data_IF_518653500942
#
_entry.id   IF_518653500942
#
_cell.length_a   1.000
_cell.length_b   1.000
_cell.length_c   1.000
_cell.angle_alpha   90.00
_cell.angle_beta   90.00
_cell.angle_gamma   90.00
#
_symmetry.space_group_name_H-M   'P 1'
#
loop_
_entity.id
_entity.type
_entity.pdbx_description
1 polymer ?
#
# COMPACT_ATOMS: atom_id res chain seq x y z
N UNK A 1 2.16 22.37 -10.00
CA UNK A 1 0.80 21.83 -9.90
C UNK A 1 1.04 21.12 -8.35
N UNK A 2 0.55 21.64 -7.10
CA UNK A 2 1.32 21.40 -5.92
C UNK A 2 0.80 19.98 -5.70
N UNK A 3 1.67 19.35 -4.86
CA UNK A 3 2.12 17.64 -4.61
C UNK A 3 0.82 17.44 -2.68
N UNK A 4 -0.45 17.33 -2.90
CA UNK A 4 -1.22 17.59 -2.24
C UNK A 4 -1.37 15.70 -1.69
N UNK A 5 -0.65 15.98 -0.27
CA UNK A 5 -1.06 14.90 0.77
C UNK A 5 -2.24 14.51 0.64
N UNK A 6 -3.03 13.69 1.17
CA UNK A 6 -4.52 13.45 1.24
C UNK A 6 -4.45 12.71 1.95
N UNK A 7 -5.20 12.93 3.21
CA UNK A 7 -5.65 12.20 4.21
C UNK A 7 -7.15 11.82 4.83
N UNK A 8 -7.89 10.91 5.43
CA UNK A 8 -9.12 10.45 5.80
C UNK A 8 -10.18 9.39 4.66
N UNK A 9 -10.65 8.31 5.20
CA UNK A 9 -11.41 7.69 5.28
C UNK A 9 -11.69 8.12 3.41
N UNK A 10 -12.45 8.79 2.83
CA UNK A 10 -12.89 9.21 1.55
C UNK A 10 -11.50 9.00 0.57
N UNK A 11 -10.70 9.74 1.36
CA UNK A 11 -9.44 9.69 0.10
C UNK A 11 -8.69 8.30 0.03
N UNK A 12 -8.83 7.31 1.28
CA UNK A 12 -8.21 6.00 0.81
C UNK A 12 -9.13 5.22 -0.26
N UNK A 13 -10.45 5.27 0.26
CA UNK A 13 -12.28 4.73 -0.22
C UNK A 13 -11.80 5.12 -2.06
N UNK A 14 -11.57 6.03 -2.24
CA UNK A 14 -11.36 6.47 -3.55
C UNK A 14 -10.46 6.29 -4.23
N UNK A 15 -9.17 5.90 -3.39
CA UNK A 15 -7.46 5.40 -3.81
C UNK A 15 -7.97 3.61 -4.20
N UNK A 16 -8.42 3.35 -2.86
CA UNK A 16 -8.65 1.56 -3.24
C UNK A 16 -9.92 1.14 -4.18
N UNK A 17 -10.47 1.97 -4.60
CA UNK A 17 -11.82 1.80 -5.41
C UNK A 17 -11.31 1.89 -6.93
N UNK A 18 -10.17 2.96 -7.17
CA UNK A 18 -9.49 2.95 -8.58
C UNK A 18 -8.55 1.80 -9.03
N UNK A 19 -8.01 1.54 -7.51
CA UNK A 19 -6.75 0.51 -7.93
C UNK A 19 -7.72 -0.79 -8.36
N UNK A 20 -9.03 -1.27 -7.30
CA UNK A 20 -9.47 -2.59 -7.62
C UNK A 20 -10.66 -1.75 -8.95
N UNK A 21 -10.93 -1.05 -9.57
CA UNK A 21 -11.51 -0.89 -10.67
C UNK A 21 -10.79 -0.75 -11.67
N UNK A 22 -9.29 -0.75 -12.07
CA UNK A 22 -8.49 -0.80 -12.65
C UNK A 22 -8.25 -2.06 -13.61
N UNK A 23 -8.84 -3.43 -12.82
CA UNK A 23 -8.59 -4.56 -12.73
C UNK A 23 -7.12 -5.05 -12.86
N UNK A 24 -5.97 -4.50 -12.20
CA UNK A 24 -4.73 -4.90 -12.37
C UNK A 24 -4.20 -5.87 -11.84
N UNK A 25 -4.72 -5.67 -10.37
CA UNK A 25 -4.48 -6.77 -9.25
C UNK A 25 -5.36 -7.29 -8.62
N UNK A 26 -4.75 -9.11 -8.49
CA UNK A 26 -5.95 -9.76 -7.61
C UNK A 26 -6.73 -9.13 -6.79
N UNK A 27 -8.09 -9.83 -6.14
CA UNK A 27 -8.87 -9.13 -5.38
C UNK A 27 -7.94 -9.53 -4.01
N UNK A 28 -7.60 -8.33 -3.32
CA UNK A 28 -6.98 -8.10 -1.63
C UNK A 28 -7.68 -8.38 -1.07
N UNK A 29 -9.33 -8.99 -1.01
CA UNK A 29 -9.96 -9.46 0.12
C UNK A 29 -9.79 -8.34 1.59
N UNK A 30 -10.07 -7.07 1.43
CA UNK A 30 -9.99 -5.76 1.96
C UNK A 30 -8.62 -5.35 1.98
N UNK A 31 -7.45 -6.81 1.79
CA UNK A 31 -5.99 -5.66 2.74
C UNK A 31 -5.65 -4.83 2.21
N UNK A 32 -6.21 -3.97 1.03
CA UNK A 32 -5.41 -3.00 0.99
C UNK A 32 -6.11 -1.64 1.78
N UNK A 33 -7.36 -1.45 1.64
CA UNK A 33 -8.25 -0.60 2.92
C UNK A 33 -8.10 -0.69 4.52
N UNK A 34 -7.61 -2.25 4.70
CA UNK A 34 -7.09 -2.20 6.12
C UNK A 34 -5.68 -1.73 6.64
N UNK A 35 -4.81 -2.31 5.87
CA UNK A 35 -3.52 -1.53 5.97
C UNK A 35 -3.01 0.16 5.71
N UNK A 36 -4.11 0.88 4.90
CA UNK A 36 -4.18 2.45 5.09
C UNK A 36 -4.37 2.72 6.46
N UNK A 37 -5.60 1.80 7.43
CA UNK A 37 -5.89 2.64 9.11
C UNK A 37 -4.92 1.65 9.67
N UNK A 38 -4.49 0.83 9.09
CA UNK A 38 -3.31 0.17 10.33
C UNK A 38 -2.02 0.85 10.38
N UNK A 39 -1.51 1.20 9.15
CA UNK A 39 0.05 2.34 9.12
C UNK A 39 -0.51 3.26 9.42
N UNK A 40 -1.66 3.92 9.35
CA UNK A 40 -1.37 5.55 9.23
C UNK A 40 -3.00 6.47 9.71
N UNK A 41 -3.70 5.35 10.05
CA UNK A 41 -4.76 6.15 10.28
C UNK A 41 -5.56 6.73 8.96
N UNK A 42 -5.47 6.39 8.16
CA UNK A 42 -6.17 6.71 6.59
C UNK A 42 -5.41 7.90 6.46
N UNK A 43 -4.04 8.13 6.96
CA UNK A 43 -3.62 9.25 7.04
C UNK A 43 -3.33 10.67 7.90
N UNK A 44 -4.36 10.39 8.63
CA UNK A 44 -4.17 11.07 9.89
C UNK A 44 -3.67 10.99 10.89
N UNK A 45 -2.80 10.13 11.16
CA UNK A 45 -1.48 9.54 12.35
C UNK A 45 -0.56 10.92 12.14
N UNK A 46 -0.49 11.63 13.24
CA UNK A 46 0.35 12.45 12.88
C UNK A 46 2.15 12.10 12.44
N UNK A 47 2.40 10.90 12.54
CA UNK A 47 3.85 10.73 11.82
C UNK A 47 3.19 9.92 10.62
N UNK A 48 1.89 9.80 9.85
CA UNK A 48 2.11 9.36 8.59
C UNK A 48 3.22 10.20 7.37
N UNK A 49 2.93 11.67 7.71
CA UNK A 49 3.72 12.98 6.48
C UNK A 49 4.96 13.11 7.39
N UNK A 50 6.01 12.54 8.25
CA UNK A 50 7.12 13.21 9.09
C UNK A 50 8.13 13.62 7.48
N UNK A 51 9.64 14.14 8.43
CA UNK A 51 10.00 14.61 7.60
C UNK A 51 11.07 13.65 7.17
N UNK A 52 11.71 13.51 6.36
CA UNK A 52 12.05 12.46 5.39
C UNK A 52 11.74 10.92 4.85
N UNK A 53 10.92 10.89 5.50
CA UNK A 53 9.87 9.61 4.88
C UNK A 53 8.80 10.06 4.30
N UNK A 54 8.82 9.02 3.11
CA UNK A 54 7.50 9.16 2.15
C UNK A 54 6.34 8.59 1.54
N UNK A 55 6.68 6.97 2.47
CA UNK A 55 5.87 6.41 2.03
C UNK A 55 4.20 6.54 2.15
N UNK A 56 3.88 7.65 2.53
CA UNK A 56 2.33 8.19 2.77
C UNK A 56 1.27 7.29 3.47
N UNK A 57 -0.29 7.38 2.93
CA UNK A 57 -1.14 6.48 3.47
C UNK A 57 -0.62 5.42 3.89
N UNK A 58 0.24 4.63 3.00
CA UNK A 58 0.45 3.35 3.20
C UNK A 58 2.02 2.43 4.11
N UNK A 59 2.61 4.00 4.37
CA UNK A 59 3.83 3.89 4.98
C UNK A 59 4.91 2.46 4.10
N UNK A 60 4.85 2.61 3.03
CA UNK A 60 5.75 2.30 2.04
C UNK A 60 7.18 2.48 2.18
N UNK A 61 8.03 1.72 3.21
CA UNK A 61 9.37 2.40 3.04
C UNK A 61 10.18 1.99 1.91
N UNK A 62 11.40 3.09 2.01
CA UNK A 62 12.13 2.76 0.80
C UNK A 62 12.80 1.83 0.04
N UNK A 63 12.86 0.53 1.46
CA UNK A 63 13.41 -0.21 0.17
C UNK A 63 12.44 -1.31 -0.27
N UNK A 64 11.04 -1.13 0.60
CA UNK A 64 9.75 -1.57 -0.16
C UNK A 64 9.41 -0.80 -1.63
N UNK A 65 9.37 0.57 -1.58
CA UNK A 65 9.38 1.41 -2.65
C UNK A 65 10.08 0.55 -3.97
N UNK A 66 11.46 0.45 -3.64
CA UNK A 66 12.54 0.04 -4.79
C UNK A 66 12.40 -1.36 -5.22
N UNK A 67 11.74 -2.34 -4.25
CA UNK A 67 11.15 -3.43 -4.38
C UNK A 67 10.36 -3.39 -5.69
N UNK A 68 9.32 -2.61 -5.37
CA UNK A 68 7.92 -2.26 -6.72
C UNK A 68 8.93 -1.97 -7.95
N UNK A 69 10.32 -1.70 -7.90
CA UNK A 69 10.99 -1.44 -9.42
C UNK A 69 11.75 -2.26 -9.83
N UNK A 70 11.99 -3.10 -8.73
CA UNK A 70 13.25 -4.60 -9.23
C UNK A 70 12.35 -5.58 -10.24
N UNK A 71 12.46 -5.06 -11.29
CA UNK A 71 11.77 -6.41 -12.50
C UNK A 71 12.76 -7.78 -12.98
N UNK A 72 13.67 -7.32 -12.30
CA UNK A 72 15.37 -8.41 -11.77
C UNK A 72 14.44 -9.91 -11.31
N UNK A 73 14.17 -9.23 -10.08
CA UNK A 73 13.81 -10.70 -8.83
C UNK A 73 12.30 -10.39 -8.75
N UNK A 74 11.36 -9.70 -9.78
CA UNK A 74 10.20 -9.86 -9.77
C UNK A 74 9.67 -9.64 -11.07
N UNK A 75 10.07 -10.35 -11.87
CA UNK A 75 9.67 -10.19 -13.28
C UNK A 75 7.59 -9.75 -14.15
N UNK A 76 7.13 -10.48 -12.88
CA UNK A 76 5.17 -9.86 -13.12
C UNK A 76 5.10 -8.59 -12.79
N UNK A 77 6.35 -7.92 -12.49
CA UNK A 77 6.02 -6.45 -12.08
C UNK A 77 6.21 -5.85 -13.72
N UNK A 78 6.74 -5.85 -14.68
CA UNK A 78 6.88 -5.71 -15.96
C UNK A 78 5.10 -5.54 -16.44
N UNK A 79 4.20 -6.33 -16.60
CA UNK A 79 3.30 -6.16 -16.80
C UNK A 79 2.23 -5.52 -16.25
N UNK A 80 2.63 -5.15 -14.75
CA UNK A 80 1.92 -4.23 -13.29
C UNK A 80 2.15 -2.77 -14.06
N UNK A 81 3.55 -2.66 -14.55
CA UNK A 81 4.12 -0.83 -14.49
C UNK A 81 3.27 -0.94 -15.99
N UNK A 82 3.26 -1.87 -17.13
CA UNK A 82 2.87 -1.75 -18.35
C UNK A 82 0.97 -1.20 -18.04
N UNK A 83 0.76 -1.75 -17.13
CA UNK A 83 -0.86 -1.26 -16.97
C UNK A 83 -1.24 -0.47 -16.05
N UNK A 84 -0.04 -0.06 -14.94
CA UNK A 84 -0.20 1.32 -14.47
C UNK A 84 -0.10 2.47 -15.40
N UNK A 85 0.88 2.58 -16.19
CA UNK A 85 0.63 3.18 -17.81
C UNK A 85 -0.17 3.60 -18.07
N UNK A 86 -1.04 2.63 -18.37
CA UNK A 86 -2.16 2.67 -19.13
C UNK A 86 -3.72 2.83 -19.04
N UNK A 87 -3.50 2.87 -17.51
CA UNK A 87 -4.51 2.88 -16.75
C UNK A 87 -4.57 4.34 -16.29
N UNK A 88 -3.54 4.98 -15.42
CA UNK A 88 -2.97 5.80 -14.97
C UNK A 88 -2.44 6.77 -15.20
N UNK A 89 -1.98 6.62 -16.68
CA UNK A 89 -0.90 7.41 -16.85
C UNK A 89 0.74 7.45 -16.62
N UNK A 90 0.61 7.05 -15.32
CA UNK A 90 1.68 7.03 -14.57
C UNK A 90 3.04 5.91 -14.93
N UNK A 91 4.45 6.85 -14.91
CA UNK A 91 5.19 6.02 -15.65
C UNK A 91 6.19 5.61 -13.99
N UNK A 92 5.50 4.22 -13.54
CA UNK A 92 6.04 3.72 -12.33
C UNK A 92 7.59 2.98 -12.34
N UNK A 93 8.30 3.01 -13.02
CA UNK A 93 10.01 2.72 -13.14
C UNK A 93 10.61 4.35 -13.21
N UNK A 94 9.58 5.07 -13.57
CA UNK A 94 10.23 6.63 -13.38
C UNK A 94 9.70 7.48 -11.98
N UNK A 95 8.82 6.79 -11.21
CA UNK A 95 8.52 7.20 -10.20
C UNK A 95 9.49 7.79 -9.11
N UNK A 96 9.57 8.18 -7.89
CA UNK A 96 10.38 8.78 -6.99
C UNK A 96 9.11 8.61 -6.02
N UNK A 97 10.44 7.79 -4.88
CA UNK A 97 9.75 7.53 -3.48
C UNK A 97 9.16 8.99 -2.39
N UNK A 98 9.51 10.24 -3.37
CA UNK A 98 8.86 11.51 -2.61
C UNK A 98 7.46 11.60 -3.28
N UNK A 99 7.10 10.77 -4.59
CA UNK A 99 5.74 10.44 -5.58
C UNK A 99 5.16 9.52 -4.06
N UNK A 100 5.38 8.89 -3.12
CA UNK A 100 4.02 8.32 -2.82
C UNK A 100 3.64 9.22 -1.24
N UNK A 101 3.82 10.79 -1.72
CA UNK A 101 3.00 11.68 -0.77
C UNK A 101 1.55 11.32 -1.24
N UNK A 102 1.40 11.18 -2.94
CA UNK A 102 0.47 11.42 -3.57
C UNK A 102 -0.50 10.06 -3.37
N UNK A 103 -1.81 10.30 -2.71
CA UNK A 103 -2.59 9.11 -2.44
C UNK A 103 -2.75 7.70 -3.18
N UNK A 104 -3.09 8.24 -4.44
CA UNK A 104 -2.88 6.75 -5.71
C UNK A 104 -1.15 6.44 -6.08
N UNK A 105 -0.43 7.05 -5.67
CA UNK A 105 0.80 6.78 -6.05
C UNK A 105 0.91 5.59 -4.62
N UNK A 106 0.84 6.55 -3.49
CA UNK A 106 0.93 5.93 -1.88
C UNK A 106 0.35 4.03 -2.29
N UNK A 107 -0.86 3.87 -2.54
CA UNK A 107 -1.65 2.71 -2.80
C UNK A 107 -1.46 1.98 -3.85
N UNK A 108 -0.90 2.72 -4.96
CA UNK A 108 -0.01 1.69 -6.20
C UNK A 108 1.20 0.80 -5.75
N UNK A 109 1.83 1.78 -4.95
CA UNK A 109 3.41 1.21 -3.91
C UNK A 109 3.03 -0.34 -3.44
N UNK A 110 1.72 -0.01 -2.68
CA UNK A 110 1.49 -1.20 -1.24
C UNK A 110 1.05 -2.26 -2.21
N UNK A 111 0.05 -2.01 -3.17
CA UNK A 111 -0.13 -3.25 -4.15
C UNK A 111 1.18 -3.58 -4.76
N UNK A 112 2.03 -3.31 -5.61
CA UNK A 112 3.07 -3.84 -5.98
C UNK A 112 4.12 -4.31 -4.91
N UNK A 113 3.76 -4.07 -4.05
CA UNK A 113 4.60 -4.64 -2.50
C UNK A 113 4.09 -6.12 -2.00
N UNK A 114 2.46 -5.59 -2.18
CA UNK A 114 1.55 -7.04 -1.99
C UNK A 114 1.63 -8.49 -3.30
N UNK A 115 2.01 -7.82 -4.26
CA UNK A 115 2.23 -8.37 -5.52
C UNK A 115 3.52 -9.46 -5.65
N UNK A 116 4.58 -8.96 -5.10
CA UNK A 116 5.78 -9.63 -4.80
C UNK A 116 6.25 -11.01 -4.12
N UNK A 117 5.26 -10.84 -3.03
CA UNK A 117 4.32 -11.63 -2.15
C UNK A 117 4.25 -12.92 -3.02
N UNK A 118 4.69 -14.17 -2.79
CA UNK A 118 3.76 -15.39 -3.52
C UNK A 118 2.49 -16.38 -2.59
N UNK A 119 2.58 -16.13 -1.21
CA UNK A 119 1.69 -16.28 -0.75
C UNK A 119 0.03 -15.60 -0.77
N UNK A 120 -0.82 -16.70 -0.71
CA UNK A 120 -2.38 -15.96 -1.20
C UNK A 120 -2.78 -15.05 0.09
N UNK A 121 -3.31 -14.11 -0.38
CA UNK A 121 -3.96 -13.14 0.63
C UNK A 121 -5.12 -14.06 1.29
N UNK A 122 -4.84 -14.12 2.82
CA UNK A 122 -6.03 -14.44 3.73
C UNK A 122 -7.00 -14.09 3.62
N UNK A 123 -8.32 -14.54 3.79
CA UNK A 123 -9.45 -13.74 3.57
C UNK A 123 -9.87 -13.51 5.14
N UNK A 124 -9.72 -13.99 6.00
CA UNK A 124 -10.02 -13.46 7.77
C UNK A 124 -9.10 -12.79 7.57
N UNK A 125 -9.47 -11.91 8.88
CA UNK A 125 -9.20 -10.80 9.76
C UNK A 125 -7.45 -11.47 10.57
N UNK A 126 -7.75 -12.56 10.71
CA UNK A 126 -6.57 -13.14 11.63
C UNK A 126 -5.67 -13.70 10.89
N UNK A 127 -5.44 -14.27 10.17
CA UNK A 127 -4.64 -14.89 8.49
C UNK A 127 -4.47 -13.57 8.43
N UNK A 128 -5.04 -12.58 7.75
CA UNK A 128 -4.72 -11.27 7.37
C UNK A 128 -3.66 -10.03 8.44
N UNK A 129 -3.69 -10.44 9.79
CA UNK A 129 -2.76 -9.50 10.50
C UNK A 129 -1.60 -10.53 10.54
N UNK A 130 -1.45 -11.83 10.63
CA UNK A 130 -0.39 -12.80 10.26
C UNK A 130 0.60 -12.26 9.04
N UNK A 131 -0.24 -12.16 8.11
CA UNK A 131 -0.15 -12.24 6.47
C UNK A 131 0.89 -10.77 6.48
N UNK A 132 0.09 -9.83 7.22
CA UNK A 132 0.87 -8.08 6.81
C UNK A 132 2.26 -8.36 7.95
N UNK A 133 1.75 -8.63 9.19
CA UNK A 133 3.03 -8.76 10.00
C UNK A 133 4.58 -9.57 9.46
N UNK A 134 4.41 -10.61 8.47
CA UNK A 134 5.76 -10.82 7.51
C UNK A 134 5.86 -10.95 7.13
N UNK A 135 5.14 -9.95 6.20
CA UNK A 135 5.25 -9.91 4.67
C UNK A 135 5.52 -8.13 4.48
N UNK A 136 4.45 -7.50 5.31
CA UNK A 136 4.36 -5.57 4.99
C UNK A 136 5.40 -4.86 5.84
N UNK A 137 4.54 -5.40 7.09
CA UNK A 137 5.23 -4.68 8.37
C UNK A 137 7.00 -5.06 8.87
N UNK A 138 7.40 -6.03 8.15
CA UNK A 138 8.40 -6.77 8.55
C UNK A 138 8.97 -7.12 10.05
N UNK A 139 9.83 -7.99 10.36
CA UNK A 139 10.34 -7.98 11.88
C UNK A 139 10.72 -6.74 12.25
N UNK A 140 11.25 -6.00 12.17
CA UNK A 140 11.78 -4.76 12.96
C UNK A 140 10.70 -3.86 12.91
N UNK A 141 9.55 -3.84 12.41
CA UNK A 141 8.50 -2.99 12.77
C UNK A 141 7.90 -2.97 13.70
N UNK A 142 7.43 -2.24 14.25
CA UNK A 142 6.97 -2.32 15.76
C UNK A 142 5.61 -2.71 15.77
N UNK A 143 4.83 -3.12 14.90
CA UNK A 143 3.57 -3.76 14.86
C UNK A 143 3.41 -5.12 14.86
N UNK A 144 2.24 -5.43 15.80
CA UNK A 144 2.26 -6.92 16.04
C UNK A 144 0.56 -6.97 14.87
N UNK A 145 0.76 -8.83 14.83
CA UNK A 145 -1.07 -9.21 14.55
C UNK A 145 -2.10 -8.35 15.78
N UNK A 146 -2.07 -8.22 17.04
CA UNK A 146 -3.13 -8.15 17.98
C UNK A 146 -3.35 -6.61 17.16
N UNK A 147 -2.27 -5.64 16.98
CA UNK A 147 -2.67 -4.52 16.84
C UNK A 147 -3.33 -4.08 15.18
N UNK A 148 -3.38 -5.32 14.30
CA UNK A 148 -3.80 -5.33 12.98
C UNK A 148 -5.44 -5.57 12.84
N UNK A 149 -5.68 -6.42 14.12
CA UNK A 149 -6.92 -6.89 14.47
C UNK A 149 -7.77 -5.89 14.77
N UNK A 150 -7.16 -5.40 16.19
CA UNK A 150 -7.52 -4.42 16.89
C UNK A 150 -8.48 -3.06 16.16
N UNK A 151 -7.29 -2.24 15.15
CA UNK A 151 -7.29 -1.84 14.50
C UNK A 151 -8.59 -1.60 13.53
N UNK A 152 -8.22 -2.81 12.56
CA UNK A 152 -9.44 -3.49 11.66
C UNK A 152 -10.67 -3.61 12.77
N UNK A 153 -10.68 -4.20 13.62
CA UNK A 153 -12.24 -3.76 14.39
C UNK A 153 -12.77 -2.34 14.72
N UNK A 154 -11.85 -1.59 14.83
CA UNK A 154 -12.14 0.04 14.93
C UNK A 154 -12.84 0.65 13.38
N UNK A 155 -11.89 -0.06 12.31
CA UNK A 155 -12.10 0.37 10.96
C UNK A 155 -14.11 -0.30 10.49
N UNK A 156 -14.19 -1.33 10.80
CA UNK A 156 -15.31 -2.49 10.23
C UNK A 156 -16.59 -2.13 11.06
N UNK A 157 -16.31 -1.02 11.86
CA UNK A 157 -17.89 -0.91 13.22
C UNK A 157 -18.55 0.13 11.88
#
# INVERSE_FOLDING_TARGET
>A
MTDVKGSGSHVVESVVKQIHSSGLFPDDKKLLRRIAYVESKDGTDRNTYRPNYYGGIWQVDLLGFQATQDTGSHPGLNAKHAGIKQKFGIDWPAAQWSDLLKPLYSGLAARLVLSNIPAAVPADVRGQAEYWKKYYNTGSGAGTPQKFIDDVAVLEK
#
